data_IF_822056109767
#
_entry.id   IF_822056109767
#
_cell.length_a   1.000
_cell.length_b   1.000
_cell.length_c   1.000
_cell.angle_alpha   90.00
_cell.angle_beta   90.00
_cell.angle_gamma   90.00
#
_symmetry.space_group_name_H-M   'P 1'
#
loop_
_entity.id
_entity.type
_entity.pdbx_description
1 polymer ?
#
# COMPACT_ATOMS: atom_id res chain seq x y z
N UNK A 1 -11.99 5.44 -16.25
CA UNK A 1 -10.78 4.97 -16.26
C UNK A 1 -9.66 6.07 -15.33
N UNK A 2 -9.83 6.98 -15.99
CA UNK A 2 -8.71 8.00 -16.05
C UNK A 2 -8.77 8.63 -14.66
N UNK A 3 -10.21 8.95 -13.67
CA UNK A 3 -10.37 9.35 -12.34
C UNK A 3 -9.74 8.45 -11.50
N UNK A 4 -9.34 6.87 -12.00
CA UNK A 4 -9.06 6.10 -11.19
C UNK A 4 -7.78 5.74 -10.78
N UNK A 5 -7.18 6.28 -12.09
CA UNK A 5 -5.95 6.39 -11.86
C UNK A 5 -5.37 7.19 -11.36
N UNK A 6 -5.74 8.03 -11.67
CA UNK A 6 -5.43 9.44 -10.75
C UNK A 6 -5.67 9.71 -9.22
N UNK A 7 -6.59 8.99 -8.87
CA UNK A 7 -6.80 8.82 -7.48
C UNK A 7 -5.69 7.80 -6.67
N UNK A 8 -5.62 6.79 -7.32
CA UNK A 8 -4.70 5.91 -6.71
C UNK A 8 -3.24 6.60 -6.73
N UNK A 9 -2.54 7.66 -7.70
CA UNK A 9 -1.60 8.31 -8.10
C UNK A 9 -1.15 9.27 -6.89
N UNK A 10 -2.56 9.94 -6.24
CA UNK A 10 -2.66 10.61 -5.13
C UNK A 10 -2.72 9.73 -3.84
N UNK A 11 -2.66 8.67 -3.95
CA UNK A 11 -2.71 7.73 -2.87
C UNK A 11 -4.30 8.07 -1.95
N UNK A 12 -5.20 8.04 -2.72
CA UNK A 12 -6.57 9.03 -2.50
C UNK A 12 -7.36 7.14 -2.64
N UNK A 13 -7.40 6.39 -1.95
CA UNK A 13 -7.64 4.52 -2.53
C UNK A 13 -9.02 4.43 -1.95
N UNK A 14 -9.77 5.37 -1.04
CA UNK A 14 -10.92 5.76 -0.72
C UNK A 14 -11.93 6.40 -1.71
N UNK A 15 -11.55 7.22 -2.70
CA UNK A 15 -12.28 7.52 -3.82
C UNK A 15 -11.54 7.05 -4.64
N UNK A 16 -10.84 6.30 -5.27
CA UNK A 16 -10.33 5.57 -6.28
C UNK A 16 -11.46 4.23 -5.92
N UNK A 17 -11.87 3.82 -4.95
CA UNK A 17 -13.09 2.66 -4.79
C UNK A 17 -14.23 3.27 -5.29
N UNK A 18 -15.14 4.67 -5.11
CA UNK A 18 -16.12 4.84 -4.89
C UNK A 18 -16.09 5.52 -6.52
N UNK A 19 -15.20 5.67 -7.05
CA UNK A 19 -15.08 6.27 -8.45
C UNK A 19 -15.13 4.54 -9.17
N UNK A 20 -15.03 3.63 -9.10
CA UNK A 20 -14.98 2.21 -9.32
C UNK A 20 -17.03 2.03 -9.52
N UNK A 21 -16.97 2.06 -8.06
CA UNK A 21 -18.54 1.10 -7.93
C UNK A 21 -19.54 2.69 -8.83
N UNK A 22 -19.42 4.00 -8.55
CA UNK A 22 -19.99 4.72 -9.50
C UNK A 22 -19.85 4.69 -11.20
N UNK A 23 -18.87 4.13 -11.52
CA UNK A 23 -19.21 4.07 -13.26
C UNK A 23 -19.74 3.14 -13.44
N UNK A 24 -20.51 3.64 -14.51
CA UNK A 24 -21.65 2.69 -15.98
C UNK A 24 -20.32 1.57 -16.33
N UNK A 25 -21.25 0.25 -16.22
CA UNK A 25 -19.89 -0.37 -16.27
C UNK A 25 -20.63 -0.60 -17.96
N UNK A 26 -19.54 -1.22 -18.64
CA UNK A 26 -19.43 -2.23 -19.43
C UNK A 26 -18.51 -3.54 -19.72
N UNK A 27 -17.93 -3.51 -18.19
CA UNK A 27 -17.55 -4.83 -17.72
C UNK A 27 -17.21 -4.78 -16.15
N UNK A 28 -18.61 -5.50 -15.55
CA UNK A 28 -18.99 -5.75 -14.53
C UNK A 28 -18.16 -6.55 -13.19
N UNK A 29 -16.99 -7.93 -14.21
CA UNK A 29 -15.94 -8.57 -13.72
C UNK A 29 -14.48 -7.63 -13.41
N UNK A 30 -14.49 -6.82 -14.25
CA UNK A 30 -13.22 -5.93 -14.44
C UNK A 30 -13.38 -4.57 -13.19
N UNK A 31 -14.65 -4.44 -12.72
CA UNK A 31 -14.95 -3.14 -12.16
C UNK A 31 -15.27 -4.00 -10.08
N UNK A 32 -15.53 -5.27 -10.50
CA UNK A 32 -15.29 -5.94 -9.07
C UNK A 32 -14.04 -6.19 -9.01
N UNK A 33 -13.03 -6.65 -9.70
CA UNK A 33 -11.58 -6.21 -9.15
C UNK A 33 -10.83 -5.08 -8.54
N UNK A 34 -11.08 -4.39 -9.62
CA UNK A 34 -10.46 -3.35 -9.22
C UNK A 34 -11.08 -1.98 -8.14
N UNK A 35 -12.45 -2.96 -8.09
CA UNK A 35 -12.98 -2.13 -6.17
C UNK A 35 -12.68 -3.02 -5.10
N UNK A 36 -12.08 -4.53 -5.37
CA UNK A 36 -11.87 -5.34 -4.44
C UNK A 36 -10.83 -4.61 -4.17
N UNK A 37 -9.70 -4.43 -5.09
CA UNK A 37 -7.98 -3.75 -4.93
C UNK A 37 -8.03 -2.52 -4.82
N UNK A 38 -8.88 -1.71 -4.58
CA UNK A 38 -8.95 -0.24 -3.87
C UNK A 38 -9.22 -0.32 -2.68
N UNK A 39 -10.11 -0.98 -2.26
CA UNK A 39 -10.82 -1.43 -0.70
C UNK A 39 -9.23 -1.98 0.05
N UNK A 40 -8.40 -2.85 -0.72
CA UNK A 40 -7.93 -3.54 -0.16
C UNK A 40 -6.55 -2.04 0.24
N UNK A 41 -5.78 -1.22 -0.68
CA UNK A 41 -5.21 -0.29 -0.76
C UNK A 41 -5.89 0.50 0.50
N UNK A 42 -6.76 1.04 0.84
CA UNK A 42 -7.36 1.71 1.31
C UNK A 42 -7.38 1.16 3.14
N UNK A 43 -7.74 0.06 2.86
CA UNK A 43 -7.48 -0.92 4.16
C UNK A 43 -5.89 -1.11 4.76
N UNK A 44 -5.01 -0.76 3.72
CA UNK A 44 -3.23 -0.58 3.91
C UNK A 44 -2.91 0.64 4.50
N UNK A 45 -3.61 1.66 3.60
CA UNK A 45 -3.24 3.08 4.02
C UNK A 45 -3.60 3.06 5.74
N UNK A 46 -4.97 2.87 6.00
CA UNK A 46 -5.63 2.90 7.42
C UNK A 46 -4.59 1.91 8.21
N UNK A 47 -4.86 0.83 8.07
CA UNK A 47 -3.24 0.34 8.82
C UNK A 47 -2.25 1.24 9.11
N UNK A 48 -1.68 1.20 7.84
CA UNK A 48 -0.38 2.24 8.02
C UNK A 48 -0.52 3.24 9.10
N UNK A 49 -1.41 3.86 8.98
CA UNK A 49 -1.91 5.54 9.65
C UNK A 49 -1.89 5.15 11.09
N UNK A 50 -2.87 4.18 11.50
CA UNK A 50 -2.79 3.72 12.70
C UNK A 50 -1.30 3.46 13.34
N UNK A 51 -0.86 2.42 12.78
CA UNK A 51 0.67 1.90 13.51
C UNK A 51 1.30 3.24 13.62
N UNK A 52 0.97 3.92 12.66
CA UNK A 52 2.48 5.35 12.08
C UNK A 52 1.81 6.23 13.67
N UNK A 53 1.10 6.20 13.87
CA UNK A 53 0.00 7.44 14.99
C UNK A 53 0.20 6.31 16.70
N UNK A 54 0.69 5.41 16.58
CA UNK A 54 0.70 4.15 17.93
C UNK A 54 2.08 4.38 18.26
N UNK A 55 2.71 3.73 17.13
CA UNK A 55 4.26 2.88 17.58
C UNK A 55 5.74 4.37 16.67
N UNK A 56 4.80 4.90 15.97
CA UNK A 56 5.84 6.06 15.29
C UNK A 56 7.01 4.63 14.65
N UNK A 57 7.26 5.68 13.58
CA UNK A 57 8.61 5.07 12.45
C UNK A 57 9.93 5.41 12.56
N UNK A 58 10.86 5.25 13.37
CA UNK A 58 12.41 5.67 13.53
C UNK A 58 13.59 4.82 12.47
N UNK A 59 13.85 5.27 11.60
CA UNK A 59 14.37 5.13 10.34
C UNK A 59 15.04 5.93 8.97
N UNK A 60 16.23 5.95 8.51
CA UNK A 60 16.44 6.94 7.64
C UNK A 60 15.52 6.78 6.61
N UNK A 61 14.94 7.71 6.07
CA UNK A 61 14.35 8.04 4.66
C UNK A 61 14.50 8.90 4.20
N UNK A 62 14.71 9.05 2.84
CA UNK A 62 14.57 10.35 1.91
C UNK A 62 13.67 9.95 0.84
N UNK A 63 12.73 11.52 0.53
CA UNK A 63 11.98 11.77 -0.46
C UNK A 63 12.31 11.64 -1.56
N UNK A 64 11.70 12.63 -2.60
CA UNK A 64 12.10 11.63 -4.17
C UNK A 64 12.72 13.30 -4.41
N UNK A 65 13.33 13.97 -3.40
CA UNK A 65 13.31 15.31 -3.70
C UNK A 65 14.87 14.89 -2.64
N UNK A 66 15.09 13.95 -2.61
CA UNK A 66 16.44 13.43 -1.60
C UNK A 66 16.39 14.27 -0.16
N UNK A 67 15.27 15.01 0.26
CA UNK A 67 15.19 15.24 1.81
C UNK A 67 15.51 14.35 2.61
N UNK A 68 16.56 14.52 3.41
CA UNK A 68 16.68 13.26 4.25
C UNK A 68 15.96 12.96 5.58
N UNK A 69 15.31 12.29 6.12
CA UNK A 69 14.31 12.49 7.44
C UNK A 69 14.95 11.30 8.52
N UNK A 70 14.57 11.21 9.98
CA UNK A 70 14.88 10.40 10.94
C UNK A 70 14.26 9.41 10.98
N UNK A 71 12.78 9.44 10.52
CA UNK A 71 11.72 8.52 10.77
C UNK A 71 10.03 9.27 10.40
N UNK A 72 9.38 9.06 11.18
CA UNK A 72 8.22 9.39 10.43
C UNK A 72 7.23 9.84 11.95
N UNK A 73 6.83 10.73 12.43
CA UNK A 73 6.26 11.07 13.92
C UNK A 73 4.37 10.69 14.20
N UNK A 74 4.12 10.72 12.63
CA UNK A 74 2.52 10.54 12.64
C UNK A 74 2.09 10.79 10.91
N UNK A 75 0.88 10.42 10.98
CA UNK A 75 0.49 10.42 9.46
C UNK A 75 -1.14 10.49 9.53
N UNK A 76 -1.72 11.17 8.65
CA UNK A 76 -3.08 11.70 8.26
C UNK A 76 -3.22 11.15 7.06
N UNK A 77 -4.79 11.45 6.53
CA UNK A 77 -5.18 10.92 5.27
C UNK A 77 -4.58 11.90 4.21
N UNK A 78 -4.09 12.57 4.04
CA UNK A 78 -3.33 13.49 3.44
C UNK A 78 -1.88 13.52 3.24
N UNK A 79 -1.17 13.20 4.58
CA UNK A 79 0.08 13.19 4.17
C UNK A 79 0.81 12.72 5.93
N UNK A 80 2.38 12.43 5.44
CA UNK A 80 2.88 12.04 7.10
C UNK A 80 3.45 13.24 7.42
N UNK A 81 3.57 12.97 8.93
CA UNK A 81 4.90 13.76 9.66
C UNK A 81 6.12 13.29 9.28
N UNK A 82 7.04 14.33 9.06
CA UNK A 82 8.08 12.98 9.01
C UNK A 82 9.11 13.75 10.03
N UNK A 83 10.00 13.18 10.91
CA UNK A 83 11.52 13.41 12.10
C UNK A 83 12.44 13.86 11.52
N UNK A 84 12.47 15.35 11.36
CA UNK A 84 14.22 15.88 11.00
C UNK A 84 15.01 16.34 11.67
N UNK A 85 16.10 16.49 11.88
CA UNK A 85 17.10 17.19 12.75
C UNK A 85 16.58 18.17 13.59
N UNK A 86 15.45 19.41 13.27
CA UNK A 86 15.19 20.73 13.49
C UNK A 86 13.91 20.30 14.26
N UNK A 87 12.85 19.25 14.03
CA UNK A 87 11.49 18.81 14.42
C UNK A 87 10.54 18.08 13.20
N UNK A 88 9.79 18.94 13.03
CA UNK A 88 8.39 17.58 12.32
C UNK A 88 8.48 18.61 11.15
N UNK A 89 8.50 17.39 9.98
CA UNK A 89 7.62 18.29 8.57
C UNK A 89 6.32 17.72 8.12
N UNK A 90 5.77 18.48 7.49
CA UNK A 90 4.40 17.84 6.74
C UNK A 90 5.03 17.01 5.00
N UNK A 91 4.38 16.03 4.83
CA UNK A 91 4.76 15.08 3.48
C UNK A 91 3.91 14.76 2.82
N UNK A 92 3.63 15.13 1.47
CA UNK A 92 2.46 14.10 0.93
C UNK A 92 2.85 12.89 0.60
N UNK A 93 2.04 12.21 0.61
CA UNK A 93 2.22 10.54 0.50
C UNK A 93 3.06 10.28 -0.80
N UNK A 94 2.25 11.02 -1.98
CA UNK A 94 3.19 10.71 -3.60
C UNK A 94 4.77 11.31 -3.46
N UNK A 95 4.83 12.37 -2.37
CA UNK A 95 6.68 12.40 -2.67
C UNK A 95 7.60 11.39 -1.82
N UNK A 96 6.91 10.16 -0.64
CA UNK A 96 7.74 9.78 -0.36
C UNK A 96 8.08 8.09 -1.56
N UNK A 97 9.37 7.85 -1.87
CA UNK A 97 9.41 6.60 -3.19
C UNK A 97 8.32 5.36 -2.34
N UNK A 98 7.62 4.43 -3.03
CA UNK A 98 6.52 3.58 -2.62
C UNK A 98 7.61 2.62 -1.78
N UNK A 99 8.91 2.26 -2.52
CA UNK A 99 9.72 1.62 -2.05
C UNK A 99 9.67 1.38 -0.13
N UNK A 100 10.12 2.73 0.36
CA UNK A 100 10.32 3.44 1.21
C UNK A 100 9.03 2.80 2.28
N UNK A 101 8.07 3.32 1.39
CA UNK A 101 6.34 2.96 2.20
C UNK A 101 6.09 1.81 2.53
N UNK A 102 6.79 0.82 1.11
CA UNK A 102 6.24 -0.86 1.65
C UNK A 102 7.43 -1.18 2.61
N UNK A 103 8.32 -0.95 2.59
CA UNK A 103 9.08 -1.40 3.96
C UNK A 103 8.78 -0.70 5.15
N UNK A 104 8.28 0.41 5.47
CA UNK A 104 7.78 0.84 6.54
C UNK A 104 7.02 -0.05 7.15
N UNK A 105 5.64 0.02 5.98
CA UNK A 105 4.81 -0.53 5.93
C UNK A 105 5.17 -2.06 6.81
N UNK A 106 6.45 -2.84 6.14
CA UNK A 106 6.40 -4.29 6.57
C UNK A 106 6.89 -4.67 7.97
N UNK A 107 7.75 -3.25 8.57
CA UNK A 107 8.45 -3.02 9.80
C UNK A 107 7.37 -3.67 10.81
N UNK A 108 5.92 -2.92 10.92
CA UNK A 108 5.11 -3.11 11.62
C UNK A 108 4.22 -4.56 11.41
N UNK A 109 4.80 -5.24 10.44
CA UNK A 109 4.23 -7.35 10.68
C UNK A 109 5.27 -7.90 11.32
N UNK A 110 4.41 -8.00 12.82
CA UNK A 110 5.24 -8.84 13.69
C UNK A 110 4.70 -10.55 13.58
N UNK A 111 6.12 -11.32 13.66
CA UNK A 111 5.54 -13.06 13.36
C UNK A 111 4.55 -12.70 14.31
N UNK A 112 4.14 -14.29 14.11
CA UNK A 112 3.03 -14.86 15.39
C UNK A 112 1.64 -13.81 15.47
N UNK A 113 1.83 -12.34 14.97
CA UNK A 113 -0.09 -11.91 15.45
C UNK A 113 -1.01 -12.48 13.73
N UNK A 114 -2.07 -12.70 14.87
CA UNK A 114 -3.26 -12.59 14.33
C UNK A 114 -3.91 -12.09 12.69
N UNK A 115 -2.74 -10.68 12.87
CA UNK A 115 -3.01 -10.40 11.23
C UNK A 115 -2.38 -10.15 10.50
N UNK A 116 -0.87 -11.33 10.65
CA UNK A 116 0.29 -11.08 10.11
C UNK A 116 0.26 -11.42 8.83
N UNK A 117 -0.63 -12.38 8.36
CA UNK A 117 -1.34 -12.72 7.24
C UNK A 117 -1.77 -11.64 6.67
N UNK A 118 -2.80 -10.86 7.17
CA UNK A 118 -3.49 -9.98 5.93
C UNK A 118 -2.75 -8.53 5.84
N UNK A 119 -1.72 -8.42 6.94
CA UNK A 119 -0.78 -7.33 6.69
C UNK A 119 0.27 -7.72 5.22
N UNK A 120 0.93 -8.76 5.34
CA UNK A 120 1.56 -9.41 4.26
C UNK A 120 0.56 -9.17 2.75
N UNK A 121 -0.63 -9.51 2.60
CA UNK A 121 -1.11 -9.52 1.81
C UNK A 121 -1.44 -8.02 1.39
N UNK A 122 -1.57 -6.86 2.63
CA UNK A 122 -2.10 -5.03 1.97
C UNK A 122 -0.94 -5.19 1.33
N UNK A 123 0.60 -5.00 2.55
CA UNK A 123 2.25 -4.81 1.07
C UNK A 123 1.39 -5.55 0.13
N UNK A 124 1.35 -6.63 0.01
CA UNK A 124 1.53 -7.49 -1.62
C UNK A 124 0.40 -6.23 -2.57
N UNK A 125 -0.82 -6.05 -1.88
CA UNK A 125 -1.13 -5.46 -2.95
C UNK A 125 -1.02 -3.66 -3.30
N UNK A 126 -0.31 -3.62 -2.39
CA UNK A 126 0.39 -2.03 -2.12
C UNK A 126 1.59 -2.16 -3.07
N UNK A 127 2.24 -2.90 -2.85
CA UNK A 127 3.84 -3.29 -3.66
C UNK A 127 3.61 -3.42 -5.52
N UNK A 128 2.27 -4.11 -5.58
CA UNK A 128 1.63 -4.92 -6.91
C UNK A 128 1.34 -3.35 -7.40
N UNK A 129 0.53 -2.30 -7.08
CA UNK A 129 -0.20 -1.41 -7.27
C UNK A 129 0.90 -0.26 -7.65
N UNK A 130 2.13 -0.28 -7.09
CA UNK A 130 3.22 0.50 -7.53
C UNK A 130 4.82 -0.09 -7.97
N UNK A 131 4.12 -1.31 -8.93
CA UNK A 131 5.44 -1.87 -9.35
C UNK A 131 6.21 -2.49 -8.99
N UNK A 132 6.04 -2.59 -7.94
CA UNK A 132 7.30 -3.69 -6.57
C UNK A 132 7.04 -5.15 -7.09
N UNK A 133 6.88 -5.45 -8.18
CA UNK A 133 5.91 -7.10 -9.15
C UNK A 133 6.79 -8.10 -7.91
N UNK A 134 8.07 -8.55 -7.92
CA UNK A 134 9.23 -9.31 -6.94
C UNK A 134 8.59 -9.59 -5.37
N UNK A 135 8.24 -7.95 -4.85
CA UNK A 135 7.94 -7.64 -3.15
C UNK A 135 6.63 -8.31 -3.47
N UNK A 136 5.99 -7.94 -4.35
CA UNK A 136 4.26 -8.09 -4.25
C UNK A 136 4.15 -9.88 -3.90
N UNK A 137 4.46 -10.51 -5.01
CA UNK A 137 4.96 -11.88 -4.88
C UNK A 137 5.35 -12.62 -3.48
N UNK A 138 6.38 -12.30 -2.99
CA UNK A 138 6.68 -12.19 -1.82
C UNK A 138 5.96 -12.33 -1.16
N UNK A 139 5.49 -11.45 -0.60
CA UNK A 139 4.28 -10.84 0.80
C UNK A 139 3.05 -11.73 0.28
N UNK A 140 2.72 -11.86 -1.04
CA UNK A 140 1.59 -12.62 -1.21
C UNK A 140 1.71 -14.28 -0.96
N UNK A 141 2.50 -14.89 -1.48
CA UNK A 141 3.28 -16.26 -1.27
C UNK A 141 3.19 -16.48 0.10
N UNK A 142 3.86 -15.80 1.33
CA UNK A 142 4.30 -15.62 2.97
C UNK A 142 2.29 -15.81 3.08
N UNK A 143 1.79 -14.55 2.86
CA UNK A 143 0.13 -14.57 3.46
C UNK A 143 -0.82 -15.86 3.03
N UNK A 144 -0.26 -16.51 1.42
CA UNK A 144 -1.15 -17.31 0.99
C UNK A 144 -0.90 -18.42 1.57
N UNK A 145 0.12 -18.94 2.35
CA UNK A 145 1.17 -20.22 3.18
C UNK A 145 0.28 -19.94 4.42
N UNK A 146 0.27 -19.03 5.27
CA UNK A 146 -0.92 -18.66 6.65
C UNK A 146 -2.14 -19.06 6.22
N UNK A 147 -2.76 -17.94 5.93
CA UNK A 147 -4.50 -17.79 5.31
C UNK A 147 -4.69 -18.48 3.58
N UNK A 148 -4.74 -19.41 3.55
CA UNK A 148 -5.45 -20.16 1.95
C UNK A 148 -6.37 -19.57 1.43
N UNK A 149 -6.95 -19.00 2.09
CA UNK A 149 -7.80 -17.85 0.88
C UNK A 149 -7.57 -17.06 0.26
N UNK A 150 -6.51 -16.42 0.40
CA UNK A 150 -5.26 -15.33 -0.52
C UNK A 150 -4.79 -16.21 -1.68
N UNK A 151 -4.97 -17.57 -1.57
CA UNK A 151 -4.85 -18.01 -3.03
C UNK A 151 -5.70 -18.01 -4.20
N UNK A 152 -6.67 -18.08 -4.01
CA UNK A 152 -7.78 -17.35 -4.87
C UNK A 152 -7.63 -16.32 -5.26
N UNK A 153 -7.46 -15.31 -5.12
CA UNK A 153 -6.92 -14.33 -5.14
C UNK A 153 -5.55 -13.32 -5.53
N UNK A 154 -4.74 -14.45 -5.39
CA UNK A 154 -2.80 -14.23 -5.66
C UNK A 154 -2.97 -13.83 -6.84
N UNK A 155 -3.69 -14.11 -8.09
CA UNK A 155 -3.95 -13.57 -9.59
C UNK A 155 -4.19 -12.56 -9.49
N UNK A 156 -5.01 -11.83 -8.54
CA UNK A 156 -5.27 -10.28 -8.67
C UNK A 156 -4.29 -9.46 -7.79
N UNK A 157 -3.05 -9.69 -7.13
CA UNK A 157 -2.27 -9.24 -7.17
C UNK A 157 -0.45 -9.41 -7.52
N UNK A 158 -0.23 -10.72 -7.74
CA UNK A 158 1.03 -11.19 -8.63
C UNK A 158 0.74 -11.89 -9.63
N UNK A 159 0.50 -11.26 -10.90
CA UNK A 159 0.24 -11.54 -12.15
C UNK A 159 0.94 -12.52 -12.51
N UNK A 160 1.06 -13.96 -13.13
CA UNK A 160 2.22 -14.86 -13.31
C UNK A 160 2.92 -14.22 -14.28
N UNK A 161 4.61 -14.59 -14.23
CA UNK A 161 5.54 -14.45 -14.47
C UNK A 161 5.50 -14.10 -16.17
N UNK A 162 5.14 -13.45 -16.79
CA UNK A 162 5.07 -13.06 -18.33
C UNK A 162 6.66 -13.47 -18.62
N UNK A 163 6.57 -14.39 -19.47
CA UNK A 163 7.57 -15.30 -20.02
C UNK A 163 8.31 -13.94 -20.93
N UNK A 164 9.14 -12.94 -20.38
CA UNK A 164 10.04 -11.90 -22.03
C UNK A 164 9.56 -12.54 -23.06
N UNK A 165 9.05 -11.96 -23.69
CA UNK A 165 9.21 -11.38 -24.78
C UNK A 165 10.32 -10.81 -25.55
#
# INVERSE_FOLDING_TARGET
MSQYRDRLARYDFLAAAAAIANAEAKDRAMQVELGKRAQWLARWKNNLIVDLNKKQFSGALADLDRVEYTGIASATADQLMLKTRYGIAGLAWAKLPPQKLLAVSASFIWPDTPDAADRQWLCAVFASATGQFDEARQFAEAAAKSKPEYRREFALVAPPRSASR
#
